data_IF_152921043811
#
_entry.id   IF_152921043811
#
_cell.length_a   1.000
_cell.length_b   1.000
_cell.length_c   1.000
_cell.angle_alpha   90.00
_cell.angle_beta   90.00
_cell.angle_gamma   90.00
#
_symmetry.space_group_name_H-M   'P 1'
#
loop_
_entity.id
_entity.type
_entity.pdbx_description
1 polymer ?
#
# COMPACT_ATOMS: atom_id res chain seq x y z
N UNK A 1 -20.28 35.65 -18.67
CA UNK A 1 -18.89 35.30 -18.80
C UNK A 1 -17.89 34.67 -19.98
N UNK A 2 -17.09 35.17 -20.17
CA UNK A 2 -15.99 35.30 -21.52
C UNK A 2 -15.31 33.49 -21.06
N UNK A 3 -15.06 32.78 -22.50
CA UNK A 3 -14.04 31.71 -21.99
C UNK A 3 -12.74 31.54 -21.58
N UNK A 4 -12.15 32.75 -21.93
CA UNK A 4 -11.38 33.07 -20.49
C UNK A 4 -11.29 33.49 -19.30
N UNK A 5 -12.31 33.75 -18.71
CA UNK A 5 -13.38 33.97 -17.35
C UNK A 5 -13.87 32.79 -17.01
N UNK A 6 -13.80 31.87 -17.18
CA UNK A 6 -14.14 30.26 -16.87
C UNK A 6 -13.08 29.84 -16.71
N UNK A 7 -12.07 29.76 -17.85
CA UNK A 7 -10.71 29.43 -17.59
C UNK A 7 -10.13 29.37 -16.20
N UNK A 8 -10.37 30.62 -16.04
CA UNK A 8 -9.54 31.50 -14.58
C UNK A 8 -10.25 31.09 -13.36
N UNK A 9 -11.73 30.94 -13.68
CA UNK A 9 -12.37 30.44 -12.61
C UNK A 9 -11.89 29.12 -12.17
N UNK A 10 -12.10 27.93 -13.12
CA UNK A 10 -11.45 26.87 -12.79
C UNK A 10 -10.25 26.20 -12.47
N UNK A 11 -9.13 27.25 -13.16
CA UNK A 11 -7.82 27.14 -12.19
C UNK A 11 -7.61 27.30 -11.13
N UNK A 12 -8.26 28.57 -10.75
CA UNK A 12 -8.39 29.22 -9.33
C UNK A 12 -9.25 27.68 -8.34
N UNK A 13 -10.05 27.32 -8.89
CA UNK A 13 -10.74 25.94 -7.94
C UNK A 13 -9.66 24.82 -8.17
N UNK A 14 -9.19 24.42 -8.80
CA UNK A 14 -8.03 23.58 -9.10
C UNK A 14 -7.13 23.81 -7.96
N UNK A 15 -6.75 25.09 -7.87
CA UNK A 15 -5.17 25.49 -7.05
C UNK A 15 -6.05 25.30 -5.24
N UNK A 16 -7.30 25.53 -5.64
CA UNK A 16 -7.92 25.78 -3.73
C UNK A 16 -7.98 24.24 -3.06
N UNK A 17 -8.68 23.13 -4.27
CA UNK A 17 -9.02 21.99 -4.01
C UNK A 17 -7.45 20.83 -3.71
N UNK A 18 -6.40 21.47 -4.74
CA UNK A 18 -4.89 20.94 -4.64
C UNK A 18 -4.59 21.66 -2.97
N UNK A 19 -4.57 22.78 -2.51
CA UNK A 19 -4.46 22.78 -0.74
C UNK A 19 -5.50 22.44 0.00
N UNK A 20 -6.25 22.11 -0.13
CA UNK A 20 -7.48 21.26 0.46
C UNK A 20 -7.45 19.80 0.66
N UNK A 21 -6.59 18.98 -0.61
CA UNK A 21 -6.07 17.88 -0.15
C UNK A 21 -4.05 17.97 0.27
N UNK A 22 -3.46 19.01 0.07
CA UNK A 22 -2.43 18.66 1.05
C UNK A 22 -2.87 18.90 2.69
N UNK A 23 -3.77 19.20 2.87
CA UNK A 23 -3.68 19.83 4.45
C UNK A 23 -4.73 18.35 4.84
N UNK A 24 -5.57 17.62 4.04
CA UNK A 24 -6.22 16.42 4.48
C UNK A 24 -5.37 15.85 4.12
N UNK A 25 -4.19 15.44 3.35
CA UNK A 25 -2.63 14.73 3.43
C UNK A 25 -2.45 14.50 4.61
N UNK A 26 -1.55 15.89 4.98
CA UNK A 26 -1.20 16.01 6.41
C UNK A 26 -2.07 15.62 7.75
N UNK A 27 -3.36 15.48 7.76
CA UNK A 27 -3.97 15.43 8.89
C UNK A 27 -3.82 13.58 8.97
N UNK A 28 -4.05 12.89 7.76
CA UNK A 28 -3.79 11.53 7.69
C UNK A 28 -1.95 11.31 8.36
N UNK A 29 -1.10 11.93 7.84
CA UNK A 29 0.37 11.10 8.32
C UNK A 29 0.12 11.86 9.56
N UNK A 30 -0.48 12.80 9.78
CA UNK A 30 -0.91 12.38 11.50
C UNK A 30 -1.19 11.82 12.44
N UNK A 31 -2.36 11.07 11.41
CA UNK A 31 -3.23 10.13 11.98
C UNK A 31 -2.15 8.98 11.96
N UNK A 32 -1.36 8.30 11.47
CA UNK A 32 -0.55 7.35 11.02
C UNK A 32 0.69 7.50 11.82
N UNK A 33 1.01 8.63 12.19
CA UNK A 33 2.24 8.56 13.44
C UNK A 33 1.64 8.36 14.64
N UNK A 34 0.01 8.80 15.33
CA UNK A 34 -0.59 8.20 16.27
C UNK A 34 -1.27 6.58 15.90
N UNK A 35 -1.25 6.24 15.02
CA UNK A 35 -1.78 4.89 15.30
C UNK A 35 -0.26 4.00 15.50
N UNK A 36 0.65 4.66 14.88
CA UNK A 36 2.10 3.28 14.51
C UNK A 36 2.26 3.71 16.64
N UNK A 37 2.38 4.83 17.24
CA UNK A 37 2.36 5.12 18.55
C UNK A 37 1.68 3.96 19.47
N UNK A 38 -0.13 4.03 19.20
CA UNK A 38 -0.93 3.30 19.47
C UNK A 38 -1.01 1.45 19.59
N UNK A 39 -0.32 1.27 18.50
CA UNK A 39 0.12 0.10 17.80
C UNK A 39 1.08 -0.27 18.60
N UNK A 40 2.35 0.37 18.81
CA UNK A 40 3.47 -0.05 20.18
C UNK A 40 3.13 -0.39 21.72
N UNK A 41 1.79 0.70 21.81
CA UNK A 41 1.49 0.48 23.02
C UNK A 41 0.55 -0.69 23.38
N UNK A 42 -0.47 -0.90 22.39
CA UNK A 42 -1.53 -2.17 22.51
C UNK A 42 -0.36 -3.36 21.91
N UNK A 43 0.78 -3.36 21.54
CA UNK A 43 1.79 -4.68 21.41
C UNK A 43 2.51 -4.70 22.51
N UNK A 44 2.61 -3.81 23.45
CA UNK A 44 3.69 -4.01 24.72
C UNK A 44 2.88 -4.64 26.17
N UNK A 45 1.50 -3.96 26.17
CA UNK A 45 0.18 -4.41 26.72
C UNK A 45 -0.64 -5.85 26.15
N UNK A 46 0.39 -6.55 25.44
CA UNK A 46 -0.02 -8.19 24.48
C UNK A 46 -1.34 -8.16 24.10
N UNK A 47 -1.60 -7.13 23.77
CA UNK A 47 -3.41 -6.79 23.01
C UNK A 47 -3.08 -7.32 21.88
N UNK A 48 -2.99 -8.87 21.15
CA UNK A 48 -2.77 -9.02 19.65
C UNK A 48 -3.78 -8.72 19.20
N UNK A 49 -5.34 -8.41 19.67
CA UNK A 49 -6.32 -8.59 18.83
C UNK A 49 -6.90 -7.02 18.77
N UNK A 50 -5.99 -6.21 19.34
CA UNK A 50 -6.15 -4.58 18.63
C UNK A 50 -5.15 -4.54 18.47
N UNK A 51 -3.95 -5.12 18.62
CA UNK A 51 -2.70 -4.86 17.61
C UNK A 51 -3.13 -4.92 16.13
N UNK A 52 -3.67 -6.26 15.58
CA UNK A 52 -3.98 -7.00 14.42
C UNK A 52 -5.10 -5.53 13.87
N UNK A 53 -5.92 -5.07 14.38
CA UNK A 53 -7.05 -4.16 14.18
C UNK A 53 -6.79 -3.25 13.61
N UNK A 54 -5.58 -2.48 14.96
CA UNK A 54 -5.06 -1.28 14.66
C UNK A 54 -3.90 -1.29 13.23
N UNK A 55 -3.28 -2.31 13.18
CA UNK A 55 -2.17 -2.45 12.22
C UNK A 55 -3.12 -2.69 10.67
N UNK A 56 -3.97 -3.24 10.46
CA UNK A 56 -5.53 -3.24 9.13
C UNK A 56 -5.27 -1.00 9.10
N UNK A 57 -5.95 -0.55 9.94
CA UNK A 57 -6.39 0.44 9.79
C UNK A 57 -4.80 1.45 9.75
N UNK A 58 -3.87 0.83 10.14
CA UNK A 58 -2.63 1.76 9.62
C UNK A 58 -2.48 1.74 8.09
N UNK A 59 -2.42 0.16 7.62
CA UNK A 59 -2.34 -0.14 6.18
C UNK A 59 -2.83 0.41 4.78
N UNK A 60 -4.61 0.99 5.67
CA UNK A 60 -5.85 1.73 5.07
C UNK A 60 -5.20 2.86 5.15
N UNK A 61 -4.38 3.68 6.30
CA UNK A 61 -4.45 4.72 6.07
C UNK A 61 -3.19 5.21 5.34
N UNK A 62 -2.25 4.36 5.25
CA UNK A 62 -0.97 4.22 4.08
C UNK A 62 -1.31 4.50 2.76
N UNK A 63 -2.36 3.51 2.20
CA UNK A 63 -2.85 3.51 0.95
C UNK A 63 -3.82 4.85 0.98
N UNK A 64 -4.65 5.43 1.53
CA UNK A 64 -5.12 6.50 1.67
C UNK A 64 -4.29 7.89 1.47
N UNK A 65 -3.05 7.84 2.25
CA UNK A 65 -2.08 9.06 1.82
C UNK A 65 -1.30 8.78 0.33
N UNK A 66 -1.00 7.81 -0.08
CA UNK A 66 -0.68 7.60 -1.28
C UNK A 66 -1.58 8.13 -2.50
N UNK A 67 -2.87 7.32 -2.08
CA UNK A 67 -4.30 7.70 -3.31
C UNK A 67 -4.30 9.37 -3.36
N UNK A 68 -3.90 9.72 -2.27
CA UNK A 68 -3.88 11.75 -2.09
C UNK A 68 -2.59 12.11 -2.55
N UNK A 69 -1.36 11.68 -2.68
CA UNK A 69 -0.39 11.74 -3.87
C UNK A 69 -0.79 11.32 -5.19
N UNK A 70 -1.14 10.65 -5.30
CA UNK A 70 -2.02 10.29 -7.10
C UNK A 70 -3.08 11.49 -7.24
N UNK A 71 -3.80 11.76 -6.37
CA UNK A 71 -5.16 12.64 -6.72
C UNK A 71 -4.23 14.29 -6.91
N UNK A 72 -3.30 14.35 -5.83
CA UNK A 72 -2.53 15.71 -6.16
C UNK A 72 -1.51 15.93 -7.27
N UNK A 73 -1.26 14.43 -7.64
CA UNK A 73 -0.52 14.65 -9.63
C UNK A 73 -1.60 14.89 -10.71
N UNK A 74 -2.49 14.28 -10.39
CA UNK A 74 -4.29 14.14 -11.39
C UNK A 74 -4.06 15.89 -11.79
N UNK A 75 -4.79 16.68 -10.42
CA UNK A 75 -5.18 17.41 -10.44
C UNK A 75 -4.57 18.80 -11.18
N UNK A 76 -2.60 18.34 -10.19
CA UNK A 76 -1.54 19.30 -11.00
C UNK A 76 -1.49 19.44 -13.01
N UNK A 77 -1.32 17.48 -13.24
CA UNK A 77 -1.36 17.36 -14.80
C UNK A 77 -2.53 18.11 -15.35
N UNK A 78 -3.67 18.42 -15.13
CA UNK A 78 -4.92 18.80 -15.18
C UNK A 78 -4.96 20.58 -15.10
N UNK A 79 -4.21 21.04 -14.18
CA UNK A 79 -3.89 22.71 -14.08
C UNK A 79 -2.73 23.21 -15.06
N UNK A 80 -1.89 22.23 -15.68
CA UNK A 80 -0.96 22.13 -16.62
C UNK A 80 -1.43 22.18 -18.20
N UNK A 81 -2.34 21.61 -18.23
CA UNK A 81 -3.58 21.31 -19.04
C UNK A 81 -4.11 22.87 -19.57
N UNK A 82 -4.65 22.85 -18.32
CA UNK A 82 -5.76 24.35 -18.75
C UNK A 82 -4.42 25.37 -18.82
N UNK A 83 -3.46 25.41 -18.42
CA UNK A 83 -2.53 26.48 -18.89
C UNK A 83 -2.27 26.54 -19.97
N UNK A 84 -1.88 25.51 -20.48
CA UNK A 84 -2.07 25.32 -22.38
C UNK A 84 -3.06 25.78 -22.88
N UNK A 85 -3.89 25.06 -22.71
CA UNK A 85 -5.11 25.59 -23.33
C UNK A 85 -5.35 27.02 -23.63
N UNK A 86 -5.38 27.72 -22.51
CA UNK A 86 -5.14 29.42 -21.95
C UNK A 86 -3.86 29.93 -22.93
N UNK A 87 -2.82 29.21 -23.07
CA UNK A 87 -1.82 29.88 -23.85
C UNK A 87 -1.98 29.92 -25.28
N UNK A 88 -2.62 28.72 -25.75
CA UNK A 88 -3.27 27.98 -27.40
C UNK A 88 -4.34 29.41 -27.61
N UNK A 89 -5.37 29.38 -26.52
CA UNK A 89 -6.20 30.41 -26.93
C UNK A 89 -5.91 31.96 -27.19
N UNK A 90 -4.77 32.48 -26.54
CA UNK A 90 -4.06 33.76 -27.00
C UNK A 90 -3.35 33.72 -27.87
N UNK A 91 -2.93 32.96 -28.22
CA UNK A 91 -1.92 32.15 -29.99
C UNK A 91 -3.43 32.57 -31.04
N UNK A 92 -4.21 32.40 -30.63
CA UNK A 92 -5.12 31.82 -31.45
C UNK A 92 -6.45 33.07 -31.36
N UNK A 93 -5.96 34.12 -30.40
CA UNK A 93 -6.81 35.67 -30.53
C UNK A 93 -5.63 36.44 -31.40
N UNK A 94 -4.26 36.41 -31.26
CA UNK A 94 -3.58 36.55 -31.78
C UNK A 94 -3.25 36.81 -33.60
N UNK A 95 -3.30 34.94 -33.74
CA UNK A 95 -3.03 35.22 -35.10
C UNK A 95 -4.80 35.17 -35.51
N UNK A 96 -5.83 35.24 -35.07
CA UNK A 96 -7.11 36.20 -35.96
C UNK A 96 -7.12 37.11 -35.81
N UNK A 97 -6.19 38.24 -34.86
CA UNK A 97 -5.93 39.81 -35.33
C UNK A 97 -4.93 39.83 -36.62
N UNK A 98 -3.88 38.83 -36.48
CA UNK A 98 -2.92 38.90 -37.73
C UNK A 98 -3.39 38.43 -38.60
N UNK A 99 -4.22 37.49 -38.92
CA UNK A 99 -5.32 37.42 -40.06
C UNK A 99 -6.13 38.19 -40.39
N UNK A 100 -7.03 38.66 -39.76
CA UNK A 100 -7.47 39.98 -40.31
C UNK A 100 -6.81 41.31 -40.08
N UNK A 101 -5.48 41.56 -40.00
CA UNK A 101 -4.67 42.50 -40.56
C UNK A 101 -4.12 41.97 -41.77
N UNK A 102 -3.61 40.50 -42.13
CA UNK A 102 -3.29 40.30 -43.26
C UNK A 102 -4.17 40.40 -44.02
N UNK A 103 -5.60 39.72 -44.05
CA UNK A 103 -7.17 40.15 -44.63
C UNK A 103 -6.93 41.10 -45.21
N UNK A 104 -7.09 42.51 -44.26
CA UNK A 104 -6.61 43.74 -44.30
C UNK A 104 -5.81 44.38 -45.36
N UNK A 105 -4.96 43.59 -45.40
CA UNK A 105 -3.71 44.17 -46.60
C UNK A 105 -3.68 43.02 -48.15
N UNK A 106 -4.66 41.80 -47.50
CA UNK A 106 -4.46 41.23 -49.09
C UNK A 106 -5.64 40.92 -49.78
N UNK A 107 -6.87 41.88 -49.16
CA UNK A 107 -7.15 42.02 -50.09
C UNK A 107 -7.36 42.94 -51.75
N UNK A 108 -6.34 43.08 -51.41
CA UNK A 108 -5.42 43.00 -52.99
C UNK A 108 -4.55 42.07 -53.37
N UNK A 109 -4.53 40.92 -52.67
CA UNK A 109 -3.60 39.66 -53.57
C UNK A 109 -3.86 38.66 -52.44
N UNK A 110 -4.69 37.83 -53.01
CA UNK A 110 -5.09 35.97 -52.64
C UNK A 110 -5.57 36.09 -51.20
N UNK A 111 -6.85 35.00 -51.53
CA UNK A 111 -7.53 34.72 -50.73
C UNK A 111 -7.18 32.72 -50.56
N UNK A 112 -6.90 32.39 -51.50
CA UNK A 112 -6.55 31.08 -51.05
C UNK A 112 -5.75 30.49 -50.31
N UNK A 113 -4.73 31.28 -49.46
CA UNK A 113 -3.46 31.00 -48.60
C UNK A 113 -4.14 30.99 -47.51
N UNK A 114 -5.71 31.88 -47.11
CA UNK A 114 -5.69 31.45 -45.57
C UNK A 114 -6.63 30.56 -44.59
N UNK A 115 -7.44 29.79 -46.29
CA UNK A 115 -8.25 28.63 -46.01
C UNK A 115 -7.35 27.69 -45.63
N UNK A 116 -6.12 27.65 -46.20
CA UNK A 116 -5.25 26.39 -45.88
C UNK A 116 -4.36 26.49 -44.83
N UNK A 117 -4.56 27.64 -44.33
CA UNK A 117 -3.41 27.77 -42.59
C UNK A 117 -4.58 27.30 -41.39
N UNK A 118 -5.83 27.76 -41.88
CA UNK A 118 -7.12 27.43 -41.24
C UNK A 118 -7.29 25.74 -41.28
N UNK A 119 -6.93 24.64 -41.97
CA UNK A 119 -7.02 23.63 -42.31
C UNK A 119 -5.61 22.99 -41.60
N UNK A 120 -4.63 23.85 -41.89
CA UNK A 120 -3.26 22.75 -41.96
C UNK A 120 -3.31 23.43 -39.86
N UNK A 121 -3.95 24.61 -39.43
CA UNK A 121 -4.15 24.33 -37.86
C UNK A 121 -5.29 23.32 -37.02
N UNK A 122 -6.26 23.28 -37.82
CA UNK A 122 -7.31 22.45 -37.33
C UNK A 122 -6.20 20.53 -37.43
N UNK A 123 -5.57 20.56 -38.41
CA UNK A 123 -5.28 18.96 -38.43
C UNK A 123 -4.02 18.62 -37.63
N UNK A 124 -2.96 20.21 -37.25
CA UNK A 124 -2.31 20.33 -36.45
C UNK A 124 -2.69 19.52 -35.23
N UNK A 125 -4.05 20.32 -34.66
CA UNK A 125 -4.72 20.56 -33.95
C UNK A 125 -4.82 18.95 -33.29
N UNK A 126 -5.98 18.46 -34.15
CA UNK A 126 -6.02 17.22 -34.00
C UNK A 126 -5.01 15.77 -34.03
N UNK A 127 -4.02 16.30 -34.55
CA UNK A 127 -2.63 15.07 -33.89
C UNK A 127 -1.87 15.07 -32.91
N UNK A 128 -2.06 16.72 -32.16
CA UNK A 128 -2.14 17.31 -30.92
C UNK A 128 -2.58 16.21 -29.85
N UNK A 129 -4.05 16.39 -30.18
CA UNK A 129 -5.10 15.44 -29.20
C UNK A 129 -4.83 13.89 -28.76
N UNK A 130 -4.52 13.66 -30.14
CA UNK A 130 -4.79 12.06 -30.26
C UNK A 130 -3.36 11.46 -29.86
N UNK A 131 -2.19 12.42 -29.63
CA UNK A 131 -0.63 12.07 -29.17
C UNK A 131 -0.80 12.00 -27.44
N UNK A 132 -2.10 13.09 -27.14
CA UNK A 132 -2.05 13.09 -25.45
C UNK A 132 -3.10 11.85 -25.22
N UNK A 133 -4.27 11.45 -25.93
CA UNK A 133 -4.56 9.83 -26.15
C UNK A 133 -3.80 8.90 -25.22
N UNK A 134 -3.28 9.01 -26.45
CA UNK A 134 -2.45 7.79 -26.55
C UNK A 134 -0.75 7.99 -25.30
N UNK A 135 -0.14 8.86 -24.71
CA UNK A 135 0.07 9.11 -23.84
C UNK A 135 -0.66 8.65 -22.41
N UNK A 136 -1.99 9.47 -22.29
CA UNK A 136 -2.84 8.74 -20.92
C UNK A 136 -3.26 7.63 -21.28
N UNK A 137 -3.18 7.02 -22.27
CA UNK A 137 -3.18 5.29 -22.40
C UNK A 137 -2.48 4.62 -21.34
N UNK A 138 -0.83 5.09 -21.46
CA UNK A 138 0.56 4.20 -21.21
C UNK A 138 0.72 4.83 -20.06
N UNK A 139 0.02 5.91 -19.26
CA UNK A 139 0.24 6.34 -17.61
C UNK A 139 -0.70 5.42 -17.22
N UNK A 140 -2.06 5.39 -17.65
CA UNK A 140 -3.02 4.08 -16.90
C UNK A 140 -2.73 2.64 -17.19
N UNK A 141 -2.21 2.20 -17.76
CA UNK A 141 -1.26 0.73 -18.23
C UNK A 141 -0.06 0.43 -17.65
N UNK A 142 0.33 1.82 -16.99
CA UNK A 142 2.05 1.48 -16.30
C UNK A 142 1.45 1.58 -14.69
N UNK A 143 -0.11 1.95 -14.63
CA UNK A 143 -0.64 2.58 -12.43
C UNK A 143 -1.61 1.51 -12.66
N UNK A 144 -1.79 0.74 -13.22
CA UNK A 144 -2.85 -0.19 -13.26
C UNK A 144 -2.53 -1.12 -11.65
N UNK A 145 -2.99 -0.88 -10.42
CA UNK A 145 -3.10 -1.10 -9.61
C UNK A 145 -3.98 -2.59 -9.23
N UNK A 146 -3.28 -3.30 -9.37
CA UNK A 146 -3.64 -4.69 -8.59
C UNK A 146 -3.50 -4.68 -7.48
N UNK A 147 -3.73 -5.68 -6.25
CA UNK A 147 -3.28 -6.26 -5.21
C UNK A 147 -4.04 -5.62 -3.90
N UNK A 148 -5.09 -6.46 -3.93
CA UNK A 148 -5.96 -6.48 -3.12
C UNK A 148 -6.15 -7.66 -2.45
N UNK A 149 -5.26 -8.83 -2.93
CA UNK A 149 -5.03 -9.89 -2.22
C UNK A 149 -4.16 -10.18 -0.92
N UNK A 150 -3.04 -9.76 -1.01
CA UNK A 150 -2.39 -9.57 -0.15
C UNK A 150 -2.17 -9.19 1.59
N UNK A 151 -3.23 -8.46 1.75
CA UNK A 151 -3.85 -7.83 3.49
C UNK A 151 -3.19 -7.92 4.69
N UNK A 152 -3.45 -10.17 4.53
CA UNK A 152 -2.50 -10.20 5.65
C UNK A 152 -1.40 -10.40 5.94
N UNK A 153 -0.30 -10.38 4.76
CA UNK A 153 1.03 -10.60 4.56
C UNK A 153 1.67 -8.99 4.99
N UNK A 154 1.16 -8.05 4.41
CA UNK A 154 1.01 -7.08 4.44
C UNK A 154 0.84 -6.44 5.69
N UNK A 155 0.21 -6.61 6.52
CA UNK A 155 -0.20 -6.60 8.10
C UNK A 155 1.20 -6.69 9.11
N UNK A 156 1.43 -8.08 8.64
CA UNK A 156 2.46 -9.18 9.38
C UNK A 156 3.70 -8.06 9.05
N UNK A 157 4.40 -7.52 8.13
CA UNK A 157 5.42 -7.39 7.60
C UNK A 157 5.54 -5.72 8.07
N UNK A 158 4.45 -4.56 7.67
CA UNK A 158 3.97 -3.28 8.71
C UNK A 158 4.44 -3.73 10.38
N UNK A 159 3.88 -4.63 10.85
CA UNK A 159 4.33 -5.06 12.56
C UNK A 159 5.64 -4.93 13.12
N UNK A 160 6.56 -5.84 11.68
CA UNK A 160 8.08 -6.51 12.00
C UNK A 160 8.51 -4.93 11.63
N UNK A 161 8.40 -4.37 10.54
CA UNK A 161 8.74 -2.85 10.40
C UNK A 161 8.74 -1.94 11.91
N UNK A 162 7.36 -1.93 12.33
CA UNK A 162 7.16 -0.98 13.72
C UNK A 162 8.70 -1.80 14.54
N UNK A 163 8.74 -2.96 14.28
CA UNK A 163 9.39 -3.30 15.26
C UNK A 163 8.85 -4.34 16.41
N UNK A 164 7.90 -4.39 16.31
CA UNK A 164 6.68 -5.22 17.00
C UNK A 164 6.85 -6.05 17.16
N UNK A 165 8.21 -7.16 17.27
CA UNK A 165 8.28 -9.29 16.97
C UNK A 165 7.34 -9.83 18.46
N UNK A 166 6.06 -10.01 17.45
CA UNK A 166 4.87 -10.53 18.37
C UNK A 166 5.98 -11.86 19.29
N UNK A 167 6.85 -12.18 18.85
CA UNK A 167 7.99 -13.55 19.43
C UNK A 167 8.44 -13.00 20.39
N UNK A 168 8.59 -12.12 20.54
CA UNK A 168 9.80 -11.31 21.49
C UNK A 168 8.85 -11.30 22.52
N UNK A 169 7.38 -11.01 22.99
CA UNK A 169 6.60 -11.10 24.33
C UNK A 169 6.34 -12.78 24.73
N UNK A 170 6.65 -13.74 24.06
CA UNK A 170 7.00 -15.54 24.56
C UNK A 170 8.21 -15.42 24.94
N UNK A 171 8.99 -14.89 25.07
CA UNK A 171 10.56 -15.24 25.74
C UNK A 171 11.51 -15.12 26.78
N UNK A 172 10.19 -14.95 27.71
CA UNK A 172 10.92 -14.70 29.22
C UNK A 172 9.79 -15.04 30.44
N UNK A 173 9.32 -16.26 29.77
CA UNK A 173 9.11 -17.08 30.77
C UNK A 173 10.20 -17.62 32.03
N UNK A 174 10.26 -17.20 33.04
CA UNK A 174 11.85 -18.01 33.33
C UNK A 174 11.34 -19.63 33.97
N UNK A 175 12.50 -20.09 32.80
CA UNK A 175 12.15 -21.43 33.13
C UNK A 175 13.06 -22.25 33.94
N UNK A 176 13.53 -21.04 35.24
CA UNK A 176 13.94 -21.65 36.83
C UNK A 176 13.50 -22.16 37.65
N UNK A 177 12.59 -22.78 37.43
CA UNK A 177 11.48 -23.35 38.39
C UNK A 177 11.88 -24.42 38.33
N UNK A 178 12.40 -25.29 37.74
CA UNK A 178 13.10 -26.70 38.01
C UNK A 178 14.21 -27.07 38.92
N UNK A 179 14.10 -27.03 39.85
CA UNK A 179 14.90 -27.98 40.86
C UNK A 179 14.25 -27.07 42.31
N UNK A 180 13.34 -27.74 42.58
CA UNK A 180 13.16 -27.80 44.16
C UNK A 180 12.79 -28.80 44.69
N UNK A 181 13.97 -29.81 44.59
CA UNK A 181 13.62 -30.77 45.26
C UNK A 181 13.23 -31.09 46.63
N UNK A 182 11.84 -31.03 47.35
CA UNK A 182 11.63 -31.35 48.29
C UNK A 182 11.90 -32.90 49.31
N UNK A 183 12.52 -32.61 50.35
CA UNK A 183 13.14 -34.01 50.86
C UNK A 183 11.85 -34.06 51.64
N UNK A 184 11.06 -35.69 50.97
CA UNK A 184 10.13 -36.02 52.42
C UNK A 184 10.81 -36.37 52.73
N UNK A 185 10.43 -35.71 54.36
CA UNK A 185 10.65 -36.81 55.21
C UNK A 185 9.69 -38.15 55.85
N UNK A 186 11.04 -38.69 56.23
CA UNK A 186 10.12 -40.64 56.46
C UNK A 186 9.52 -40.88 57.49
N UNK A 187 7.81 -40.62 57.96
CA UNK A 187 7.46 -40.92 58.94
C UNK A 187 7.02 -42.61 59.31
N UNK A 188 7.86 -43.04 60.51
CA UNK A 188 7.67 -44.36 60.79
C UNK A 188 6.60 -44.93 60.82
N UNK A 189 5.96 -45.95 59.83
CA UNK A 189 5.01 -47.09 60.28
C UNK A 189 5.16 -48.17 60.51
N UNK A 190 4.88 -49.34 61.46
CA UNK A 190 5.26 -50.40 61.43
C UNK A 190 4.27 -51.45 60.94
N UNK A 191 4.53 -52.88 60.72
CA UNK A 191 3.54 -53.92 61.56
C UNK A 191 3.48 -54.64 59.65
N UNK A 192 4.27 -55.70 59.61
CA UNK A 192 3.47 -56.92 59.04
C UNK A 192 3.16 -58.06 57.76
N UNK A 193 4.31 -59.01 58.13
CA UNK A 193 3.97 -60.21 57.27
C UNK A 193 3.86 -60.60 55.52
N UNK A 194 4.97 -61.22 55.87
CA UNK A 194 4.69 -62.32 54.48
C UNK A 194 4.76 -61.85 53.01
N UNK A 195 5.71 -62.44 52.52
CA UNK A 195 6.25 -63.87 52.24
C UNK A 195 6.02 -64.20 50.70
N UNK A 196 7.84 -64.64 50.04
CA UNK A 196 7.49 -65.36 49.23
C UNK A 196 8.06 -64.74 47.82
N UNK A 197 9.43 -65.36 47.11
CA UNK A 197 9.79 -65.53 45.75
C UNK A 197 10.07 -64.35 44.82
N UNK A 198 11.45 -63.70 44.77
CA UNK A 198 11.56 -64.57 43.00
C UNK A 198 11.42 -63.93 42.20
N UNK A 199 11.98 -63.56 41.22
CA UNK A 199 13.58 -63.71 40.70
C UNK A 199 13.87 -62.66 39.56
N UNK A 200 15.01 -62.57 39.20
CA UNK A 200 15.31 -62.06 38.04
C UNK A 200 15.35 -61.07 37.28
N UNK A 201 15.75 -59.74 36.63
CA UNK A 201 17.21 -59.57 36.56
C UNK A 201 17.58 -58.80 34.94
N UNK A 202 18.04 -58.03 35.23
CA UNK A 202 19.37 -57.20 33.97
C UNK A 202 18.26 -56.48 33.20
N UNK A 203 18.62 -55.73 32.65
CA UNK A 203 19.57 -54.55 31.94
C UNK A 203 19.57 -53.81 30.28
N UNK A 204 19.72 -53.09 30.19
CA UNK A 204 19.99 -52.45 28.54
C UNK A 204 19.15 -52.14 27.61
N UNK A 205 19.09 -51.56 26.56
CA UNK A 205 19.74 -50.19 26.16
C UNK A 205 18.73 -49.45 25.34
N UNK A 206 19.02 -48.43 25.16
CA UNK A 206 18.01 -47.34 24.12
C UNK A 206 17.78 -47.88 22.61
N UNK A 207 17.12 -47.61 21.92
CA UNK A 207 16.85 -46.74 20.80
C UNK A 207 15.46 -46.59 20.39
N UNK A 208 15.28 -45.43 21.08
CA UNK A 208 13.82 -44.65 20.55
C UNK A 208 14.03 -43.58 19.06
N UNK A 209 14.16 -43.63 17.97
CA UNK A 209 13.98 -42.63 17.07
C UNK A 209 13.74 -42.88 15.80
N UNK A 210 13.44 -43.98 15.24
CA UNK A 210 12.80 -44.41 13.68
C UNK A 210 11.61 -44.80 13.55
N UNK A 211 10.48 -44.54 14.12
CA UNK A 211 9.36 -45.28 14.11
C UNK A 211 7.96 -44.09 13.63
N UNK A 212 8.39 -43.30 14.15
CA UNK A 212 7.86 -41.66 13.17
C UNK A 212 8.45 -41.31 11.89
N UNK A 213 9.51 -41.61 11.60
CA UNK A 213 9.85 -41.27 9.89
C UNK A 213 9.49 -42.69 9.15
N UNK A 214 9.59 -43.54 9.20
CA UNK A 214 8.45 -44.63 8.86
C UNK A 214 7.11 -44.29 7.89
N UNK A 215 6.16 -43.80 9.28
CA UNK A 215 4.86 -43.46 9.48
C UNK A 215 4.81 -42.55 8.05
N UNK A 216 5.48 -41.65 8.39
CA UNK A 216 5.65 -40.14 6.95
C UNK A 216 5.53 -40.74 5.71
N UNK A 217 6.81 -41.96 5.64
CA UNK A 217 7.13 -41.94 4.64
C UNK A 217 6.07 -43.10 3.85
N UNK A 218 5.03 -43.95 4.22
CA UNK A 218 4.25 -44.58 4.05
C UNK A 218 2.84 -43.86 3.71
N UNK A 219 2.64 -42.33 4.26
CA UNK A 219 2.02 -41.82 4.20
C UNK A 219 2.16 -41.12 2.54
N UNK A 220 3.47 -40.54 2.40
CA UNK A 220 3.80 -40.47 1.13
C UNK A 220 3.62 -40.99 -0.22
N UNK A 221 3.92 -41.85 -0.09
CA UNK A 221 3.60 -43.05 -1.22
C UNK A 221 2.24 -43.69 -1.39
N UNK A 222 1.58 -43.50 -0.35
CA UNK A 222 -0.45 -42.96 -0.11
C UNK A 222 -0.81 -42.62 -1.17
N UNK A 223 -0.44 -41.27 -1.40
CA UNK A 223 -0.56 -40.13 -1.91
C UNK A 223 -0.02 -40.23 -3.22
N UNK A 224 1.06 -40.44 -4.05
CA UNK A 224 1.78 -40.68 -5.05
C UNK A 224 0.99 -41.85 -5.90
N UNK A 225 -0.07 -42.57 -5.89
CA UNK A 225 -1.13 -43.54 -6.14
C UNK A 225 -2.26 -42.95 -7.29
#
# INVERSE_FOLDING_TARGET
MTPAERLRKHQRALEKTQRELDRERVKLENQEKKLVQDIKKSAKNGQIGACKIQAKDLVRTRRYIQKFYSMRTQLQAISLRIQTVRSNEQMMQSMKGATMLLGSMNRQMNLPALQRIAMEFERENEIMDQRQELMDDAIDEATGLEDEEEGEEIVKEVLDEIGVDLGQAMGETPSELQKATVPEGRVAQAIGGGGGGGGGGGAGAGAGANTDDDDLQARLDSLRR
#
